data_IF_684383347011
#
_entry.id   IF_684383347011
#
_cell.length_a   1.000
_cell.length_b   1.000
_cell.length_c   1.000
_cell.angle_alpha   90.00
_cell.angle_beta   90.00
_cell.angle_gamma   90.00
#
_symmetry.space_group_name_H-M   'P 1'
#
loop_
_entity.id
_entity.type
_entity.pdbx_description
1 polymer ?
#
# COMPACT_ATOMS: atom_id res chain seq x y z
N UNK A 1 21.71 1.42 -11.28
CA UNK A 1 20.13 0.75 -10.95
C UNK A 1 19.29 0.26 -12.19
N UNK A 2 19.04 -0.94 -12.26
CA UNK A 2 18.53 -1.22 -13.95
C UNK A 2 17.52 -0.82 -13.90
N UNK A 3 16.65 0.20 -14.26
CA UNK A 3 15.05 0.44 -14.67
C UNK A 3 13.87 -0.39 -14.58
N UNK A 4 13.18 -0.73 -13.48
CA UNK A 4 12.39 -1.40 -13.99
C UNK A 4 11.39 -1.60 -15.25
N UNK A 5 11.08 -2.76 -15.37
CA UNK A 5 10.30 -2.83 -16.80
C UNK A 5 9.00 -2.16 -17.30
N UNK A 6 8.50 -1.74 -17.89
CA UNK A 6 7.23 -0.56 -17.54
C UNK A 6 5.89 -1.48 -16.84
N UNK A 7 5.76 -2.40 -17.42
CA UNK A 7 4.18 -3.34 -16.10
C UNK A 7 4.68 -3.78 -15.06
N UNK A 8 5.81 -3.22 -14.46
CA UNK A 8 6.28 -3.21 -13.10
C UNK A 8 6.03 -2.38 -12.41
N UNK A 9 6.50 -1.27 -13.14
CA UNK A 9 5.73 0.26 -12.79
C UNK A 9 4.38 0.32 -12.74
N UNK A 10 3.65 -0.20 -13.94
CA UNK A 10 2.28 0.03 -13.40
C UNK A 10 1.65 -0.56 -12.23
N UNK A 11 1.97 -2.11 -12.08
CA UNK A 11 1.62 -2.94 -11.32
C UNK A 11 1.64 -2.55 -9.79
N UNK A 12 3.34 -1.38 -9.83
CA UNK A 12 3.17 -0.92 -8.61
C UNK A 12 2.35 0.07 -8.21
N UNK A 13 2.25 0.73 -9.36
CA UNK A 13 1.45 2.09 -9.42
C UNK A 13 -0.36 1.95 -9.23
N UNK A 14 -0.68 0.94 -9.98
CA UNK A 14 -2.44 0.26 -9.54
C UNK A 14 -2.14 -0.44 -7.99
N UNK A 15 -0.82 -0.80 -7.28
CA UNK A 15 -1.13 -1.80 -5.97
C UNK A 15 -1.20 -0.29 -5.08
N UNK A 16 -0.26 0.67 -5.22
CA UNK A 16 -0.42 1.81 -4.16
C UNK A 16 -2.02 2.28 -4.55
N UNK A 17 -2.37 2.34 -5.72
CA UNK A 17 -3.56 3.33 -5.52
C UNK A 17 -4.94 2.43 -4.91
N UNK A 18 -5.05 1.54 -5.16
CA UNK A 18 -5.68 0.28 -4.42
C UNK A 18 -5.55 0.41 -2.92
N UNK A 19 -4.12 0.22 -2.46
CA UNK A 19 -3.94 0.61 -1.30
C UNK A 19 -4.37 2.36 -0.30
N UNK A 20 -4.59 3.28 -1.47
CA UNK A 20 -5.01 4.60 -0.88
C UNK A 20 -6.37 4.25 -0.79
N UNK A 21 -7.10 3.73 -1.55
CA UNK A 21 -8.64 3.90 -1.75
C UNK A 21 -8.70 3.36 -0.55
N UNK A 22 -7.96 2.24 0.26
CA UNK A 22 -8.43 1.32 1.54
C UNK A 22 -7.57 2.90 2.30
N UNK A 23 -6.89 3.15 2.38
CA UNK A 23 -6.95 4.61 3.87
C UNK A 23 -8.37 5.47 3.08
N UNK A 24 -8.71 5.86 2.33
CA UNK A 24 -10.06 6.27 2.45
C UNK A 24 -11.32 6.00 3.00
N UNK A 25 -11.71 4.81 2.73
CA UNK A 25 -12.70 3.69 3.36
C UNK A 25 -12.71 3.32 5.08
N UNK A 26 -11.44 3.55 5.32
CA UNK A 26 -10.98 2.64 6.49
C UNK A 26 -11.88 3.18 8.06
N UNK A 27 -12.51 4.39 7.87
CA UNK A 27 -13.34 4.93 9.00
C UNK A 27 -14.40 4.08 8.62
N UNK A 28 -15.28 4.16 7.43
CA UNK A 28 -16.40 3.30 7.28
C UNK A 28 -16.31 2.19 7.37
N UNK A 29 -15.96 1.35 6.64
CA UNK A 29 -15.65 -0.55 6.84
C UNK A 29 -13.92 -0.88 7.43
N UNK A 30 -14.11 -2.58 7.39
CA UNK A 30 -13.12 -2.92 7.20
C UNK A 30 -12.51 -3.20 5.69
N UNK A 31 -10.96 -2.93 5.52
CA UNK A 31 -10.83 -2.78 3.91
C UNK A 31 -9.63 -4.10 3.50
N UNK A 32 -10.26 -5.57 4.31
CA UNK A 32 -9.42 -6.38 4.24
C UNK A 32 -9.90 -7.20 3.06
N UNK A 33 -10.60 -6.47 1.77
CA UNK A 33 -10.60 -7.09 0.42
C UNK A 33 -9.72 -8.05 -0.29
N UNK A 34 -9.94 -9.09 -1.31
CA UNK A 34 -9.22 -9.71 -2.09
C UNK A 34 -7.79 -8.58 -3.12
N UNK A 35 -8.77 -8.14 -3.24
CA UNK A 35 -7.88 -6.65 -4.07
C UNK A 35 -6.76 -5.71 -3.29
N UNK A 36 -6.71 -5.66 -1.77
CA UNK A 36 -5.92 -5.50 -0.83
C UNK A 36 -5.11 -6.20 -0.73
N UNK A 37 -5.30 -7.76 -0.11
CA UNK A 37 -4.27 -8.65 -0.65
C UNK A 37 -3.42 -9.04 -1.71
N UNK A 38 -4.17 -8.72 -2.90
CA UNK A 38 -3.53 -9.00 -3.95
C UNK A 38 -2.04 -7.86 -4.92
N UNK A 39 -2.96 -6.46 -3.78
CA UNK A 39 -1.70 -5.14 -3.71
C UNK A 39 -0.83 -5.97 -3.22
N UNK A 40 -0.80 -5.69 -2.08
CA UNK A 40 0.28 -6.11 -0.92
C UNK A 40 1.17 -7.06 -1.38
N UNK A 41 0.73 -8.20 -2.08
CA UNK A 41 1.36 -9.25 -2.28
C UNK A 41 2.50 -8.93 -3.76
N UNK A 42 1.58 -7.97 -4.29
CA UNK A 42 2.97 -7.34 -5.49
C UNK A 42 3.40 -6.76 -5.03
N UNK A 43 3.24 -6.20 -4.07
CA UNK A 43 4.42 -5.14 -3.66
C UNK A 43 5.37 -5.63 -2.42
N UNK A 44 5.10 -7.03 -2.03
CA UNK A 44 6.39 -7.80 -1.28
C UNK A 44 7.80 -7.75 -2.26
N UNK A 45 7.94 -8.32 -3.46
CA UNK A 45 9.22 -7.98 -3.87
C UNK A 45 9.78 -6.45 -4.05
N UNK A 46 9.14 -5.59 -4.12
CA UNK A 46 9.48 -4.15 -4.06
C UNK A 46 9.85 -3.34 -2.35
N UNK A 47 9.42 -4.05 -1.64
CA UNK A 47 9.64 -3.15 -0.17
C UNK A 47 10.82 -3.93 0.50
N UNK A 48 11.87 -3.49 0.62
CA UNK A 48 12.79 -4.21 1.75
C UNK A 48 12.31 -4.36 2.93
N UNK A 49 11.49 -3.86 3.48
CA UNK A 49 10.73 -4.03 5.13
C UNK A 49 9.24 -4.62 4.73
N UNK A 50 9.19 -5.50 5.71
CA UNK A 50 7.96 -5.99 5.36
C UNK A 50 7.28 -5.67 6.35
N UNK A 51 7.17 -5.46 7.73
CA UNK A 51 6.19 -4.95 8.75
C UNK A 51 5.46 -3.65 7.96
N UNK A 52 5.69 -2.77 7.27
CA UNK A 52 4.88 -2.05 6.76
C UNK A 52 3.02 -2.91 5.83
N UNK A 53 3.36 -3.66 5.30
CA UNK A 53 2.53 -4.45 4.51
C UNK A 53 1.70 -5.42 5.51
N UNK A 54 2.54 -5.77 6.55
CA UNK A 54 2.37 -7.09 7.66
C UNK A 54 1.18 -5.78 8.37
N UNK A 55 2.16 -4.82 8.65
CA UNK A 55 0.82 -3.76 9.49
C UNK A 55 -0.52 -3.29 8.80
N UNK A 56 -0.13 -3.05 7.22
CA UNK A 56 -1.55 -2.44 6.20
C UNK A 56 -2.24 -3.87 6.31
N UNK A 57 -2.17 -5.22 6.32
CA UNK A 57 -2.93 -6.55 6.38
C UNK A 57 -3.87 -6.32 8.07
N UNK A 58 -3.05 -6.36 8.65
CA UNK A 58 -3.62 -6.68 9.69
C UNK A 58 -4.00 -5.24 10.17
N UNK A 59 -4.05 -4.20 10.80
CA UNK A 59 -4.81 -2.90 10.69
C UNK A 59 -6.38 -3.06 9.90
N UNK A 60 -6.35 -3.56 8.34
CA UNK A 60 -7.18 -3.43 7.89
C UNK A 60 -8.21 -4.48 8.09
N UNK A 61 -8.29 -5.25 8.59
CA UNK A 61 -9.11 -6.37 9.00
C UNK A 61 -9.65 -5.89 10.50
N UNK A 62 -9.09 -4.83 10.95
CA UNK A 62 -9.76 -4.27 12.54
C UNK A 62 -11.09 -3.89 12.79
N UNK A 63 -11.91 -4.50 13.63
CA UNK A 63 -12.92 -3.80 13.95
C UNK A 63 -12.95 -2.32 14.63
N UNK A 64 -12.19 -2.21 15.27
CA UNK A 64 -12.18 -1.18 16.19
C UNK A 64 -11.33 0.31 15.04
N UNK A 65 -12.59 1.08 14.78
CA UNK A 65 -12.46 2.43 13.56
C UNK A 65 -11.47 3.42 13.96
N UNK A 66 -11.13 3.75 15.29
CA UNK A 66 -9.80 4.72 15.00
C UNK A 66 -8.45 3.64 15.05
N UNK A 67 -8.66 2.74 15.63
CA UNK A 67 -7.43 1.74 15.33
C UNK A 67 -6.93 1.46 13.92
N UNK A 68 -8.35 0.30 12.99
CA UNK A 68 -7.78 0.48 11.90
C UNK A 68 -7.06 1.66 11.17
N UNK A 69 -8.33 3.53 11.25
CA UNK A 69 -7.39 4.01 10.63
C UNK A 69 -6.26 4.68 10.70
N UNK A 70 -5.84 4.80 12.14
CA UNK A 70 -4.38 5.17 12.53
C UNK A 70 -3.22 3.74 11.93
N UNK A 71 -3.61 2.88 11.90
CA UNK A 71 -2.80 1.58 11.53
C UNK A 71 -2.97 1.18 9.91
N UNK A 72 -3.70 1.34 9.02
CA UNK A 72 -3.70 1.36 7.47
C UNK A 72 -3.23 2.80 7.10
N UNK A 73 -3.00 3.96 7.63
CA UNK A 73 -2.68 5.25 7.45
C UNK A 73 -0.87 5.00 7.80
N UNK A 74 -0.86 4.84 8.64
CA UNK A 74 0.86 4.61 9.18
C UNK A 74 1.48 3.49 8.02
N UNK A 75 0.95 2.16 8.19
CA UNK A 75 1.48 1.39 7.30
C UNK A 75 1.54 1.84 5.83
N UNK A 76 0.38 2.53 5.57
CA UNK A 76 0.66 3.30 3.71
C UNK A 76 1.52 3.97 3.53
N UNK A 77 1.95 4.69 4.46
CA UNK A 77 2.44 5.79 4.01
C UNK A 77 3.95 5.28 4.74
N UNK A 78 4.18 3.99 5.09
CA UNK A 78 5.71 3.42 5.65
C UNK A 78 5.63 2.43 3.84
N UNK A 79 4.94 2.09 3.24
CA UNK A 79 5.02 1.20 1.96
C UNK A 79 5.27 2.64 0.77
N UNK A 80 5.08 3.76 0.49
CA UNK A 80 4.91 4.06 0.37
C UNK A 80 6.76 5.22 0.18
N UNK A 81 7.00 5.57 1.58
CA UNK A 81 8.42 6.19 1.80
C UNK A 81 9.34 5.03 1.11
N UNK A 82 9.08 3.62 1.42
CA UNK A 82 10.41 2.93 1.03
C UNK A 82 10.04 2.71 -0.40
N UNK A 83 9.14 2.30 -0.95
CA UNK A 83 9.02 2.82 -2.97
C UNK A 83 9.77 3.84 -3.25
N UNK A 84 9.68 4.85 -2.37
CA UNK A 84 9.80 6.21 -3.14
C UNK A 84 11.58 6.23 -2.67
N UNK A 85 12.13 5.92 -1.49
CA UNK A 85 13.66 5.42 -1.45
C UNK A 85 14.21 4.64 -2.30
N UNK A 86 13.47 3.19 -3.03
CA UNK A 86 14.17 2.44 -3.48
C UNK A 86 13.80 3.16 -5.07
N UNK A 87 13.56 4.36 -5.84
CA UNK A 87 13.18 4.68 -6.81
C UNK A 87 11.70 4.08 -7.75
N UNK A 88 11.43 3.19 -7.08
CA UNK A 88 10.19 2.40 -7.51
C UNK A 88 8.78 3.08 -7.78
N UNK A 89 8.34 4.31 -6.94
CA UNK A 89 7.05 5.01 -7.45
C UNK A 89 7.42 6.38 -7.24
N UNK A 90 7.39 7.13 -8.27
CA UNK A 90 6.94 8.23 -8.26
C UNK A 90 5.41 8.99 -8.10
N UNK A 91 4.64 9.98 -7.42
CA UNK A 91 3.47 9.93 -7.29
C UNK A 91 2.95 10.83 -8.49
N UNK A 92 2.60 9.88 -9.23
CA UNK A 92 1.54 10.51 -10.76
C UNK A 92 0.93 11.55 -10.17
N UNK A 93 0.97 12.54 -9.62
CA UNK A 93 0.41 14.17 -9.69
C UNK A 93 -0.47 14.22 -11.13
N UNK A 94 -2.04 13.62 -10.68
CA UNK A 94 -2.62 13.64 -11.76
C UNK A 94 -2.64 14.93 -12.11
N UNK A 95 -2.67 15.44 -13.15
CA UNK A 95 -2.86 16.79 -14.18
C UNK A 95 -4.63 16.58 -14.06
#
# INVERSE_FOLDING_TARGET
MAKLARHQRVVIALSVHILRSGVARCSDMRVDGVEVRLALRCLLPHCPERWPLELYWDAARQENEIGRAQGVTAAFNGIVRQLRRAGRYEEVLDQ
#
